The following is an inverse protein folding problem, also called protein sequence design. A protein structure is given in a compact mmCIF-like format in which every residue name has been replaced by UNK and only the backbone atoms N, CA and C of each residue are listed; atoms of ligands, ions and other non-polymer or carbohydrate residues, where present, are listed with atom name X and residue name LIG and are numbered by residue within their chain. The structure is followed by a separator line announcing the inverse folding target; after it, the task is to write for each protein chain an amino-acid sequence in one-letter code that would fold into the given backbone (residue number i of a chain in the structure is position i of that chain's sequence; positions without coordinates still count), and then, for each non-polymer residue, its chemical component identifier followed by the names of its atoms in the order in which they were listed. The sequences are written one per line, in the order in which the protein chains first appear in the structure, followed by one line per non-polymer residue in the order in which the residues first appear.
data_IF_711069219843
#
_entry.id   IF_711069219843
#
_cell.length_a   1.000
_cell.length_b   1.000
_cell.length_c   1.000
_cell.angle_alpha   90.00
_cell.angle_beta   90.00
_cell.angle_gamma   90.00
#
_symmetry.space_group_name_H-M   'P 1'
#
loop_
_entity.id
_entity.type
_entity.pdbx_description
1 polymer ?
#
# COMPACT_ATOMS: atom_id res chain seq x y z
N UNK A 1 -5.84 8.01 30.36
CA UNK A 1 -6.27 8.12 28.73
C UNK A 1 -6.62 6.71 28.46
N UNK A 2 -7.59 6.29 27.63
CA UNK A 2 -7.65 4.93 27.55
C UNK A 2 -6.81 4.72 26.06
N UNK A 3 -5.80 3.52 26.30
CA UNK A 3 -4.87 3.36 25.37
C UNK A 3 -5.45 2.23 23.99
N UNK A 4 -5.77 3.36 23.00
CA UNK A 4 -6.11 2.71 22.04
C UNK A 4 -5.48 1.79 20.99
N UNK A 5 -5.97 0.85 20.91
CA UNK A 5 -5.27 -0.47 20.35
C UNK A 5 -5.82 -1.41 19.22
N UNK A 6 -5.27 -2.27 18.35
CA UNK A 6 -6.36 -3.01 17.29
C UNK A 6 -6.28 -4.30 18.50
N UNK A 7 -7.01 -5.33 18.89
CA UNK A 7 -6.68 -7.25 19.05
C UNK A 7 -7.53 -7.65 18.34
N UNK A 8 -6.10 -8.90 18.08
CA UNK A 8 -6.33 -10.52 17.24
C UNK A 8 -6.22 -11.44 18.33
N UNK A 9 -7.59 -12.21 18.45
CA UNK A 9 -7.57 -13.23 19.23
C UNK A 9 -7.11 -14.68 18.09
N UNK A 10 -6.49 -15.33 17.80
CA UNK A 10 -6.11 -16.25 17.47
C UNK A 10 -5.62 -17.63 18.06
N UNK A 11 -5.99 -18.85 18.07
CA UNK A 11 -5.16 -20.55 18.38
C UNK A 11 -3.80 -20.28 17.47
N UNK A 12 -2.74 -20.98 18.43
CA UNK A 12 -1.49 -21.01 17.68
C UNK A 12 -1.71 -23.01 17.94
N UNK A 13 -1.61 -23.20 16.85
CA UNK A 13 -0.98 -24.89 16.58
C UNK A 13 0.48 -24.99 16.06
N UNK A 14 0.81 -25.52 17.59
CA UNK A 14 2.23 -26.19 17.03
C UNK A 14 2.03 -27.80 17.35
N UNK A 15 3.24 -28.36 16.94
CA UNK A 15 3.46 -30.07 17.42
C UNK A 15 4.13 -29.75 18.75
N UNK A 16 3.82 -31.06 20.02
CA UNK A 16 4.62 -31.07 20.82
C UNK A 16 4.74 -32.91 20.40
N UNK A 17 6.00 -32.93 21.18
CA UNK A 17 6.36 -34.48 21.18
C UNK A 17 5.71 -34.76 22.63
N UNK A 18 5.28 -36.21 22.60
CA UNK A 18 4.96 -36.64 23.73
C UNK A 18 6.22 -37.94 23.79
N UNK A 19 6.62 -37.54 25.07
CA UNK A 19 8.12 -38.14 25.51
C UNK A 19 7.97 -39.54 25.27
N UNK A 20 6.78 -39.88 26.13
CA UNK A 20 6.47 -41.51 26.01
C UNK A 20 6.06 -42.40 24.40
N UNK A 21 5.50 -41.76 23.62
CA UNK A 21 5.12 -42.49 22.35
C UNK A 21 6.21 -42.24 21.01
N UNK A 22 6.88 -41.05 21.40
CA UNK A 22 7.41 -40.20 20.58
C UNK A 22 7.19 -40.22 19.42
N UNK A 23 5.72 -39.62 19.27
CA UNK A 23 4.52 -38.93 18.42
C UNK A 23 4.28 -37.73 18.57
N UNK A 24 4.73 -37.04 17.34
CA UNK A 24 3.80 -35.19 17.47
C UNK A 24 2.79 -35.06 17.73
N UNK A 25 2.06 -34.65 18.91
CA UNK A 25 0.68 -34.48 18.75
C UNK A 25 0.64 -32.67 19.02
N UNK A 26 -0.93 -32.43 18.20
CA UNK A 26 -1.16 -30.89 17.54
C UNK A 26 -1.73 -30.63 19.11
N UNK A 27 -1.35 -29.70 19.41
CA UNK A 27 -1.69 -28.93 20.76
C UNK A 27 -2.07 -27.13 19.98
N UNK A 28 -2.97 -26.46 20.83
CA UNK A 28 -3.05 -25.24 20.61
C UNK A 28 -3.20 -24.39 21.75
N UNK A 29 -2.56 -22.92 21.72
CA UNK A 29 -3.00 -22.27 22.67
C UNK A 29 -3.16 -20.85 22.46
N UNK A 30 -4.09 -20.51 23.22
CA UNK A 30 -5.17 -18.97 22.75
C UNK A 30 -3.18 -17.71 22.93
N UNK A 31 -3.85 -17.27 21.50
CA UNK A 31 -2.97 -15.77 21.90
C UNK A 31 -3.42 -14.53 21.37
N UNK A 32 -3.24 -13.55 22.30
CA UNK A 32 -3.73 -11.96 21.67
C UNK A 32 -2.86 -11.50 21.82
N UNK A 33 -2.83 -10.92 20.31
CA UNK A 33 -2.17 -10.00 20.33
C UNK A 33 -2.21 -8.22 19.98
N UNK A 34 -1.81 -7.34 20.33
CA UNK A 34 -2.07 -5.61 20.65
C UNK A 34 -1.50 -5.26 19.84
N UNK A 35 -2.22 -4.60 18.36
CA UNK A 35 -1.49 -3.32 18.26
C UNK A 35 -1.49 -2.16 18.30
N UNK A 36 -0.59 -1.93 18.79
CA UNK A 36 -0.01 -0.30 19.17
C UNK A 36 -0.56 0.69 18.18
N UNK A 37 -0.99 2.08 17.81
CA UNK A 37 -1.25 3.25 16.64
C UNK A 37 -1.00 4.40 17.36
N UNK A 38 -0.22 5.16 16.41
CA UNK A 38 -0.29 6.63 16.62
C UNK A 38 -0.90 7.65 15.65
N UNK A 39 -2.25 8.33 15.57
CA UNK A 39 -2.39 9.34 14.59
C UNK A 39 -2.01 10.67 14.83
N UNK A 40 -1.35 11.14 14.19
CA UNK A 40 -0.84 12.27 13.82
C UNK A 40 -2.61 12.89 12.72
N UNK A 41 -3.38 13.64 12.97
CA UNK A 41 -4.21 14.20 12.46
C UNK A 41 -4.17 15.27 11.66
N UNK A 42 -3.11 16.34 11.89
CA UNK A 42 -2.56 17.22 11.40
C UNK A 42 -2.46 17.12 9.77
N UNK A 43 -1.28 15.92 9.25
CA UNK A 43 -0.66 15.35 8.59
C UNK A 43 -1.63 13.93 7.59
N UNK A 44 -2.23 13.53 8.56
CA UNK A 44 -3.06 12.17 8.06
C UNK A 44 -2.45 11.20 8.14
N UNK A 45 -1.43 11.07 9.35
CA UNK A 45 -0.57 9.94 9.33
C UNK A 45 -0.84 9.16 10.47
N UNK A 46 -0.58 7.65 10.42
CA UNK A 46 -0.82 6.63 10.98
C UNK A 46 0.66 5.89 11.45
N UNK A 47 1.18 5.74 12.76
CA UNK A 47 2.21 4.97 12.86
C UNK A 47 1.71 3.91 13.63
N UNK A 48 1.92 2.49 13.49
CA UNK A 48 1.66 1.57 14.23
C UNK A 48 2.79 0.32 14.14
N UNK A 49 2.70 -0.45 14.81
CA UNK A 49 3.61 -1.50 14.95
C UNK A 49 3.07 -3.15 14.42
N UNK A 50 4.21 -3.59 13.97
CA UNK A 50 3.18 -4.92 13.12
C UNK A 50 3.90 -6.31 14.55
N UNK A 51 3.17 -7.23 14.21
CA UNK A 51 3.97 -8.37 15.15
C UNK A 51 3.46 -9.53 13.45
N UNK A 52 4.38 -10.66 13.77
CA UNK A 52 4.61 -12.00 13.11
C UNK A 52 3.46 -12.47 12.33
N UNK A 53 1.84 -11.76 13.14
CA UNK A 53 0.70 -12.55 13.05
C UNK A 53 -0.21 -11.78 12.65
N UNK A 54 0.00 -10.72 12.88
CA UNK A 54 -0.86 -9.20 12.50
C UNK A 54 0.11 -8.38 11.69
N UNK A 55 -0.13 -8.52 10.22
CA UNK A 55 0.50 -7.60 9.30
C UNK A 55 0.09 -6.31 9.24
N UNK A 56 0.36 -5.67 7.94
CA UNK A 56 0.23 -4.43 7.23
C UNK A 56 -1.29 -3.97 7.22
N UNK A 57 -1.68 -5.55 6.61
CA UNK A 57 -3.03 -6.06 5.48
C UNK A 57 -4.19 -5.97 6.24
N UNK A 58 -3.86 -6.34 7.42
CA UNK A 58 -4.86 -6.54 8.53
C UNK A 58 -4.98 -5.38 9.32
N UNK A 59 -4.09 -4.60 8.92
CA UNK A 59 -4.49 -3.21 10.44
C UNK A 59 -4.88 -1.99 9.28
N UNK A 60 -4.46 -2.03 8.00
CA UNK A 60 -5.06 -1.11 7.10
C UNK A 60 -6.62 -1.50 7.10
N UNK A 61 -6.95 -2.59 6.45
CA UNK A 61 -8.46 -2.96 6.64
C UNK A 61 -9.25 -3.35 7.57
N UNK A 62 -8.49 -3.29 9.04
CA UNK A 62 -9.33 -2.66 10.38
C UNK A 62 -9.88 -1.57 10.91
N UNK A 63 -8.37 -0.59 10.38
CA UNK A 63 -8.37 0.37 10.61
C UNK A 63 -9.14 1.47 9.66
N UNK A 64 -9.37 1.37 8.69
CA UNK A 64 -10.26 1.92 7.67
C UNK A 64 -11.72 1.54 8.22
N UNK A 65 -11.85 0.36 8.75
CA UNK A 65 -13.82 0.00 9.42
C UNK A 65 -13.53 0.76 10.08
N UNK A 66 -12.98 0.45 11.28
CA UNK A 66 -12.65 1.50 12.34
C UNK A 66 -13.24 2.90 12.45
N UNK A 67 -12.37 3.83 11.57
CA UNK A 67 -12.67 5.22 11.62
C UNK A 67 -13.97 5.83 10.26
N UNK A 68 -14.33 4.54 9.79
CA UNK A 68 -15.30 4.26 8.70
C UNK A 68 -16.80 4.51 9.66
N UNK A 69 -17.08 3.34 10.15
CA UNK A 69 -18.02 3.37 11.54
C UNK A 69 -18.19 4.57 12.06
N UNK A 70 -17.33 5.65 12.42
CA UNK A 70 -17.34 6.99 12.89
C UNK A 70 -18.10 8.10 11.93
N UNK A 71 -18.35 7.58 10.91
CA UNK A 71 -18.97 8.20 9.35
C UNK A 71 -20.37 8.06 9.04
N UNK A 72 -20.87 6.54 9.44
CA UNK A 72 -22.25 6.26 9.05
C UNK A 72 -23.23 7.06 9.06
N UNK A 73 -23.40 7.99 9.85
CA UNK A 73 -24.47 8.96 10.08
C UNK A 73 -23.81 10.44 10.01
N UNK A 74 -22.73 10.58 9.43
CA UNK A 74 -22.22 12.22 8.49
C UNK A 74 -22.40 12.59 7.57
N UNK A 75 -23.73 13.77 7.88
CA UNK A 75 -23.30 14.46 6.66
C UNK A 75 -22.88 15.79 6.31
N UNK A 76 -22.01 15.78 4.79
CA UNK A 76 -22.92 14.83 3.65
C UNK A 76 -21.44 13.64 4.10
N UNK A 77 -22.53 12.69 3.23
CA UNK A 77 -21.67 11.06 3.05
C UNK A 77 -20.27 11.41 2.99
N UNK A 78 -19.34 11.20 3.57
CA UNK A 78 -17.80 10.70 3.63
C UNK A 78 -17.35 9.94 4.06
N UNK A 79 -16.34 9.47 3.23
CA UNK A 79 -15.55 7.87 3.18
C UNK A 79 -13.89 8.01 3.39
N UNK A 80 -13.15 7.68 4.70
CA UNK A 80 -12.10 7.58 4.62
C UNK A 80 -10.79 6.57 3.63
N UNK A 81 -10.24 6.90 2.93
CA UNK A 81 -9.39 5.95 2.96
C UNK A 81 -8.30 5.56 3.03
N UNK A 82 -7.40 4.12 3.67
CA UNK A 82 -5.96 4.78 4.10
C UNK A 82 -5.19 3.52 3.14
N UNK A 83 -4.06 4.21 2.78
CA UNK A 83 -2.88 3.64 1.87
C UNK A 83 -1.85 3.32 2.97
N UNK A 84 -0.83 2.09 2.51
CA UNK A 84 0.49 2.42 2.88
C UNK A 84 1.80 3.20 2.69
N UNK A 85 1.85 4.20 3.59
CA UNK A 85 2.91 4.81 3.04
C UNK A 85 4.45 3.85 2.53
N UNK A 86 5.19 4.12 1.38
CA UNK A 86 5.72 3.84 0.98
C UNK A 86 7.39 4.12 0.92
N UNK A 87 8.37 3.95 0.06
CA UNK A 87 9.08 4.77 0.05
C UNK A 87 9.18 5.60 -1.20
N UNK A 88 8.24 4.60 -1.87
CA UNK A 88 8.05 4.93 -3.68
C UNK A 88 9.09 3.80 -4.28
N UNK A 89 8.47 3.26 -5.44
CA UNK A 89 9.67 2.75 -6.29
C UNK A 89 9.62 3.22 -7.39
N UNK A 90 10.72 2.55 -8.32
CA UNK A 90 11.01 3.99 -9.27
C UNK A 90 10.46 3.17 -10.56
N UNK A 91 10.09 3.88 -11.80
CA UNK A 91 9.84 2.67 -12.72
C UNK A 91 10.63 1.48 -13.05
N UNK A 92 11.84 1.63 -12.89
CA UNK A 92 12.76 0.19 -13.53
C UNK A 92 12.77 -0.10 -11.86
N UNK A 93 12.40 0.09 -10.93
CA UNK A 93 12.09 -1.35 -10.01
C UNK A 93 11.10 -2.06 -10.25
N UNK A 94 9.68 -1.50 -10.84
CA UNK A 94 8.51 -1.65 -11.39
C UNK A 94 9.05 -2.32 -12.15
N UNK A 95 9.87 -2.53 -13.56
CA UNK A 95 10.13 -3.04 -14.16
C UNK A 95 10.98 -4.45 -14.16
N UNK A 96 11.41 -4.13 -13.10
CA UNK A 96 12.08 -5.16 -12.76
C UNK A 96 11.15 -6.73 -11.81
N UNK A 97 11.02 -6.13 -10.52
CA UNK A 97 9.27 -6.84 -10.12
C UNK A 97 8.92 -7.42 -11.01
N UNK A 98 8.70 -7.21 -11.63
CA UNK A 98 7.38 -7.40 -12.79
C UNK A 98 8.00 -8.75 -13.80
N UNK A 99 9.32 -8.34 -13.95
CA UNK A 99 10.34 -9.65 -14.66
C UNK A 99 10.29 -11.00 -13.89
N UNK A 100 10.56 -10.77 -12.17
CA UNK A 100 10.61 -11.86 -11.23
C UNK A 100 9.47 -12.42 -11.05
N UNK A 101 8.43 -11.99 -11.37
CA UNK A 101 6.70 -12.77 -10.62
C UNK A 101 6.94 -13.51 -11.68
N UNK A 102 6.99 -14.05 -12.83
CA UNK A 102 7.03 -14.78 -13.21
C UNK A 102 6.14 -14.79 -14.47
N UNK A 103 5.23 -15.56 -15.35
CA UNK A 103 4.34 -15.51 -16.20
C UNK A 103 2.99 -14.85 -15.59
N UNK A 104 2.82 -13.72 -16.64
CA UNK A 104 2.13 -12.90 -15.76
C UNK A 104 0.37 -13.05 -15.97
N UNK A 105 -0.66 -13.20 -15.63
CA UNK A 105 -2.16 -12.93 -16.40
C UNK A 105 -2.97 -11.92 -16.37
N UNK A 106 -2.52 -10.86 -15.53
CA UNK A 106 -3.03 -9.67 -15.09
C UNK A 106 -2.14 -8.78 -14.75
N UNK A 107 -2.13 -7.56 -15.53
CA UNK A 107 -1.11 -6.07 -15.32
C UNK A 107 -2.48 -5.45 -15.18
N UNK A 108 -2.36 -4.59 -14.30
CA UNK A 108 -3.28 -3.04 -13.60
C UNK A 108 -2.16 -2.28 -13.82
N UNK A 109 -2.55 -1.11 -14.51
CA UNK A 109 -2.25 0.06 -13.79
C UNK A 109 -3.98 1.32 -13.28
N UNK A 110 -3.27 1.88 -12.16
CA UNK A 110 -4.02 2.79 -11.69
C UNK A 110 -3.59 4.20 -11.02
N UNK A 111 -4.32 4.96 -11.96
CA UNK A 111 -3.97 6.33 -12.17
C UNK A 111 -4.96 7.65 -11.53
N UNK A 112 -4.35 7.80 -10.61
CA UNK A 112 -5.45 9.45 -9.76
C UNK A 112 -5.38 10.21 -9.62
N UNK A 113 -5.79 11.57 -10.07
CA UNK A 113 -5.28 12.58 -9.97
C UNK A 113 -4.97 13.41 -8.67
N UNK A 114 -4.47 14.46 -8.55
CA UNK A 114 -3.58 14.69 -6.89
C UNK A 114 -5.04 15.43 -6.50
N UNK A 115 -5.09 15.66 -5.69
CA UNK A 115 -6.15 16.49 -4.90
C UNK A 115 -6.34 17.85 -5.03
N UNK A 116 -7.44 18.67 -4.86
CA UNK A 116 -7.54 20.32 -5.15
C UNK A 116 -6.68 21.07 -4.24
N UNK A 117 -6.57 20.57 -2.59
CA UNK A 117 -5.65 21.18 -2.41
C UNK A 117 -4.29 21.30 -1.93
N UNK A 118 -3.87 20.68 -2.99
CA UNK A 118 -2.27 20.87 -3.07
C UNK A 118 -1.83 21.88 -4.03
N UNK A 119 -1.07 22.52 -3.39
CA UNK A 119 -0.51 23.93 -3.90
C UNK A 119 0.11 23.31 -5.77
N UNK A 120 0.85 21.74 -5.82
CA UNK A 120 0.89 21.19 -6.61
C UNK A 120 0.29 21.52 -8.09
N UNK A 121 -1.20 21.37 -7.95
CA UNK A 121 -2.44 21.56 -9.09
C UNK A 121 -2.41 22.88 -10.00
N UNK A 122 -1.43 24.60 -9.07
CA UNK A 122 -1.62 25.60 -9.51
C UNK A 122 -0.01 25.55 -10.79
N UNK A 123 0.75 24.66 -10.49
CA UNK A 123 2.37 24.27 -10.98
C UNK A 123 1.75 23.23 -12.06
N UNK A 124 0.91 22.35 -12.00
CA UNK A 124 0.59 21.35 -12.95
C UNK A 124 -0.36 22.08 -14.06
N UNK A 125 -1.30 22.81 -14.19
CA UNK A 125 -1.99 23.44 -15.02
C UNK A 125 -0.99 24.57 -16.20
N UNK A 126 0.09 24.22 -15.77
CA UNK A 126 1.45 25.58 -16.26
C UNK A 126 2.05 24.45 -17.16
N UNK A 127 2.05 23.67 -17.30
CA UNK A 127 2.48 22.19 -17.71
C UNK A 127 2.21 21.22 -18.78
N UNK A 128 0.75 21.24 -19.05
CA UNK A 128 0.23 20.74 -20.04
C UNK A 128 0.36 19.55 -20.25
N UNK A 129 0.58 19.17 -18.90
CA UNK A 129 0.43 17.10 -19.10
C UNK A 129 -1.12 16.59 -19.96
N UNK A 130 -1.14 16.36 -20.80
CA UNK A 130 -2.10 15.69 -21.57
C UNK A 130 -3.01 14.73 -21.16
N UNK A 131 -2.30 14.15 -20.05
CA UNK A 131 -3.16 12.65 -19.18
C UNK A 131 -3.97 13.33 -18.53
N UNK A 132 -3.34 13.92 -17.44
CA UNK A 132 -3.58 14.47 -16.25
C UNK A 132 -5.24 15.71 -16.48
N UNK A 133 -4.51 16.45 -17.35
CA UNK A 133 -5.65 17.72 -18.46
C UNK A 133 -7.29 16.83 -19.20
N UNK A 134 -6.54 15.75 -19.61
CA UNK A 134 -7.78 15.18 -20.11
C UNK A 134 -8.64 14.52 -19.05
N UNK A 135 -8.09 13.75 -17.90
CA UNK A 135 -8.81 13.74 -16.93
C UNK A 135 -9.91 14.51 -15.54
N UNK A 136 -9.20 15.86 -15.71
CA UNK A 136 -9.81 16.90 -14.84
C UNK A 136 -10.81 17.37 -16.33
N UNK A 137 -10.83 17.37 -17.49
CA UNK A 137 -11.39 18.17 -18.66
C UNK A 137 -12.61 17.01 -18.47
N UNK A 138 -12.30 15.58 -18.15
CA UNK A 138 -13.45 15.11 -18.79
C UNK A 138 -14.23 14.39 -16.91
N UNK A 139 -13.75 15.25 -15.79
CA UNK A 139 -14.38 14.95 -14.59
C UNK A 139 -14.09 13.61 -14.68
N UNK A 140 -12.96 12.91 -14.35
CA UNK A 140 -12.20 12.00 -14.11
C UNK A 140 -11.36 11.50 -13.32
N UNK A 141 -11.91 10.90 -11.79
CA UNK A 141 -11.56 11.02 -10.53
C UNK A 141 -10.40 9.70 -10.51
N UNK A 142 -10.33 8.74 -11.27
CA UNK A 142 -9.86 7.64 -11.30
C UNK A 142 -9.75 6.89 -12.41
N UNK A 143 -8.47 6.29 -13.57
CA UNK A 143 -8.70 5.53 -14.39
C UNK A 143 -7.94 4.24 -14.45
N UNK A 144 -8.20 3.07 -14.54
CA UNK A 144 -7.86 1.88 -14.25
C UNK A 144 -7.34 1.41 -15.57
N UNK A 145 -6.40 0.86 -15.97
CA UNK A 145 -6.52 -0.34 -16.95
C UNK A 145 -5.31 -1.27 -16.95
N UNK A 146 -6.39 -2.23 -17.35
CA UNK A 146 -5.97 -3.47 -17.05
C UNK A 146 -5.99 -4.84 -18.62
N UNK A 147 -4.48 -5.35 -18.55
CA UNK A 147 -4.25 -6.25 -19.14
C UNK A 147 -4.40 -7.88 -19.24
N UNK A 148 -4.94 -8.62 -19.49
CA UNK A 148 -5.34 -9.90 -18.95
C UNK A 148 -5.22 -11.35 -20.43
N UNK A 149 -4.67 -12.16 -19.89
CA UNK A 149 -3.93 -13.25 -20.72
C UNK A 149 -4.32 -14.67 -20.20
N UNK A 150 -5.38 -15.36 -20.71
CA UNK A 150 -5.77 -17.04 -20.71
C UNK A 150 -4.89 -17.80 -21.25
N UNK A 151 -4.05 -17.61 -22.66
CA UNK A 151 -3.09 -18.38 -23.02
C UNK A 151 -1.75 -18.67 -22.47
N UNK A 152 -1.03 -19.58 -22.50
CA UNK A 152 -0.25 -20.72 -21.28
C UNK A 152 1.28 -19.66 -21.21
N UNK A 153 1.13 -18.42 -22.18
CA UNK A 153 2.73 -17.46 -22.21
C UNK A 153 2.10 -16.40 -21.17
N UNK A 154 1.15 -16.28 -21.14
CA UNK A 154 0.99 -15.12 -20.27
C UNK A 154 1.07 -13.76 -20.73
N UNK A 155 0.89 -12.82 -20.30
CA UNK A 155 0.92 -11.05 -20.90
C UNK A 155 2.88 -11.15 -21.56
N UNK A 156 3.08 -10.43 -22.84
CA UNK A 156 4.24 -10.07 -23.47
C UNK A 156 4.78 -8.60 -22.36
N UNK A 157 5.54 -8.68 -21.61
CA UNK A 157 5.90 -7.65 -20.73
C UNK A 157 6.99 -6.92 -21.67
N UNK A 158 7.73 -7.00 -23.10
CA UNK A 158 8.34 -6.55 -24.00
C UNK A 158 7.59 -6.18 -25.27
N UNK A 159 6.03 -6.26 -25.11
CA UNK A 159 5.49 -5.67 -26.19
C UNK A 159 5.30 -4.49 -26.13
N UNK A 160 5.16 -3.60 -27.14
CA UNK A 160 4.97 -2.11 -27.62
C UNK A 160 3.93 -1.72 -26.56
N UNK A 161 2.79 -2.21 -26.72
CA UNK A 161 1.33 -2.24 -25.73
C UNK A 161 1.84 -1.56 -24.28
N UNK A 162 2.28 -2.80 -23.88
CA UNK A 162 2.99 -2.86 -22.68
C UNK A 162 4.02 -2.00 -22.13
N UNK A 163 4.90 -1.70 -22.86
CA UNK A 163 6.06 -0.39 -22.65
C UNK A 163 5.31 0.66 -22.90
N UNK A 164 4.80 1.27 -23.88
CA UNK A 164 4.42 2.17 -24.27
C UNK A 164 3.51 2.88 -22.74
N UNK A 165 2.68 1.76 -22.29
CA UNK A 165 1.86 2.10 -21.02
C UNK A 165 2.30 2.63 -19.78
N UNK A 166 3.62 1.72 -19.39
CA UNK A 166 4.35 1.61 -18.65
C UNK A 166 5.36 3.16 -18.65
N UNK A 167 5.70 3.43 -20.10
CA UNK A 167 6.45 5.01 -20.26
C UNK A 167 5.45 5.94 -19.76
N UNK A 168 3.98 5.84 -20.16
CA UNK A 168 3.16 6.85 -20.04
C UNK A 168 3.54 6.87 -18.70
N UNK A 169 3.31 6.73 -17.98
CA UNK A 169 3.61 6.50 -16.09
C UNK A 169 4.83 7.39 -15.77
N UNK A 170 5.99 7.53 -16.54
CA UNK A 170 6.94 8.25 -16.45
C UNK A 170 6.19 10.02 -16.90
N UNK A 171 5.19 10.42 -17.59
CA UNK A 171 4.88 11.62 -18.03
C UNK A 171 3.36 12.05 -17.17
N UNK A 172 2.87 10.97 -16.32
CA UNK A 172 1.75 12.02 -15.11
C UNK A 172 2.31 12.89 -14.59
N UNK A 173 3.49 12.98 -13.81
CA UNK A 173 4.18 14.36 -13.39
C UNK A 173 5.06 15.04 -14.01
N UNK A 174 5.43 16.06 -14.51
CA UNK A 174 6.96 16.35 -14.79
C UNK A 174 7.22 17.04 -13.71
N UNK A 175 6.73 17.84 -13.04
CA UNK A 175 6.99 17.92 -11.62
C UNK A 175 7.28 17.09 -10.63
N UNK A 176 6.85 15.70 -10.65
CA UNK A 176 7.46 14.28 -9.52
C UNK A 176 8.12 12.90 -10.20
N UNK A 177 9.01 12.48 -9.58
CA UNK A 177 9.42 11.44 -10.21
C UNK A 177 8.50 10.08 -10.08
N UNK A 178 8.57 9.25 -10.83
CA UNK A 178 7.63 7.99 -10.73
C UNK A 178 7.48 7.55 -9.12
N UNK A 179 8.60 7.82 -8.40
CA UNK A 179 9.06 7.49 -7.49
C UNK A 179 8.30 8.23 -6.42
N UNK A 180 7.90 9.35 -6.33
CA UNK A 180 7.03 10.35 -5.68
C UNK A 180 5.84 9.96 -6.08
N UNK A 181 5.15 9.97 -7.48
CA UNK A 181 4.53 9.85 -7.85
C UNK A 181 3.33 8.22 -6.75
N UNK A 182 4.26 7.68 -7.22
CA UNK A 182 3.60 6.11 -6.68
C UNK A 182 4.16 6.06 -4.77
N UNK A 183 4.74 6.62 -4.29
CA UNK A 183 4.96 7.06 -3.23
C UNK A 183 3.69 7.98 -2.39
N UNK A 184 3.10 9.02 -3.12
CA UNK A 184 1.47 9.78 -2.66
C UNK A 184 0.11 9.29 -3.21
N UNK A 185 0.48 7.88 -3.46
CA UNK A 185 -0.50 6.87 -4.29
C UNK A 185 -1.09 7.72 -5.64
N UNK A 186 -0.68 8.37 -6.06
CA UNK A 186 -1.27 8.89 -7.89
C UNK A 186 -1.16 7.60 -8.64
N UNK A 187 -0.11 6.68 -8.61
CA UNK A 187 0.29 5.88 -9.57
C UNK A 187 0.19 4.88 -8.65
N UNK A 188 -0.30 3.43 -9.33
CA UNK A 188 -0.57 1.97 -8.65
C UNK A 188 -0.29 1.31 -9.76
N UNK A 189 1.26 0.57 -9.99
CA UNK A 189 0.71 -1.37 -10.74
C UNK A 189 0.75 -1.97 -10.10
N UNK A 190 -0.11 -3.38 -10.04
CA UNK A 190 -0.26 -4.27 -9.58
C UNK A 190 -0.29 -5.44 -10.70
N UNK A 191 0.19 -6.68 -10.33
CA UNK A 191 0.36 -7.97 -11.36
C UNK A 191 0.00 -9.47 -10.92
N UNK A 192 -0.41 -10.11 -11.56
CA UNK A 192 -0.71 -11.38 -10.48
C UNK A 192 -0.34 -12.68 -11.73
N UNK A 193 0.39 -13.16 -11.39
CA UNK A 193 1.30 -14.63 -12.00
C UNK A 193 0.05 -15.54 -12.27
N UNK A 194 0.42 -16.47 -13.22
CA UNK A 194 -0.43 -17.41 -13.31
C UNK A 194 -0.04 -18.73 -12.62
N UNK A 195 0.44 -18.39 -11.35
CA UNK A 195 0.88 -19.58 -10.48
C UNK A 195 0.30 -18.59 -9.02
N UNK A 196 -0.52 -17.53 -9.38
CA UNK A 196 -1.39 -16.77 -8.37
C UNK A 196 -0.28 -15.73 -7.31
N UNK A 197 0.92 -15.79 -7.45
CA UNK A 197 2.02 -14.64 -6.78
C UNK A 197 1.57 -13.26 -7.14
N UNK A 198 1.46 -12.46 -6.49
CA UNK A 198 1.31 -11.35 -7.02
C UNK A 198 1.66 -10.01 -6.62
N UNK A 199 2.18 -8.65 -7.27
CA UNK A 199 2.86 -7.53 -6.75
C UNK A 199 1.92 -6.81 -6.55
N UNK A 200 1.95 -5.81 -6.08
CA UNK A 200 1.80 -4.46 -5.56
C UNK A 200 2.89 -3.54 -5.75
N UNK A 201 2.94 -2.21 -6.82
CA UNK A 201 3.67 -0.93 -6.30
C UNK A 201 3.66 -0.24 -5.05
N UNK A 202 2.77 -0.47 -4.70
CA UNK A 202 2.28 0.17 -2.87
C UNK A 202 2.40 -0.31 -2.03
N UNK A 203 2.68 -1.81 -2.26
CA UNK A 203 3.35 -2.83 -0.82
C UNK A 203 4.38 -3.15 -0.98
N UNK A 204 5.23 -2.25 -2.17
CA UNK A 204 6.53 -2.53 -2.48
C UNK A 204 7.32 -1.03 -1.84
N UNK A 205 8.64 -1.72 -1.01
CA UNK A 205 9.24 -0.88 0.16
C UNK A 205 8.45 -0.15 0.86
N UNK A 206 7.84 -0.76 1.86
CA UNK A 206 7.02 0.30 2.77
C UNK A 206 7.56 0.46 3.73
N UNK A 207 7.51 2.07 3.90
CA UNK A 207 8.04 2.65 4.83
C UNK A 207 7.94 1.84 6.53
N UNK A 208 9.14 1.45 6.91
CA UNK A 208 9.44 1.11 8.04
C UNK A 208 10.59 1.45 8.91
N UNK A 209 10.50 1.58 10.34
CA UNK A 209 11.51 2.00 11.03
C UNK A 209 11.80 0.65 12.37
N UNK A 210 13.13 0.55 12.56
CA UNK A 210 13.20 -0.68 13.60
C UNK A 210 13.05 -0.02 15.00
N UNK A 211 12.33 -0.23 16.14
CA UNK A 211 12.31 0.55 16.93
C UNK A 211 13.27 -0.18 18.13
N UNK A 212 14.45 0.19 18.40
CA UNK A 212 15.55 -0.55 18.97
C UNK A 212 15.56 -0.11 20.54
N UNK A 213 15.25 -0.66 21.79
CA UNK A 213 15.22 0.07 23.35
C UNK A 213 15.88 1.23 23.50
N UNK A 214 17.01 1.85 22.81
CA UNK A 214 16.93 3.35 22.27
C UNK A 214 16.66 4.30 22.12
N UNK A 215 15.51 4.00 21.38
CA UNK A 215 14.79 4.76 20.79
C UNK A 215 13.49 5.46 21.55
N UNK A 216 12.92 6.32 22.77
CA UNK A 216 12.35 6.63 23.46
C UNK A 216 11.09 6.12 23.04
N UNK A 217 9.82 6.04 23.94
CA UNK A 217 8.67 5.76 23.27
C UNK A 217 7.98 5.77 22.12
N UNK A 218 6.63 4.82 21.78
CA UNK A 218 6.69 4.24 20.45
C UNK A 218 6.17 5.79 19.86
N UNK A 219 5.68 6.58 20.50
CA UNK A 219 4.89 7.87 20.05
C UNK A 219 6.29 8.44 19.20
N UNK A 220 7.58 8.86 20.24
CA UNK A 220 8.77 9.68 19.77
C UNK A 220 9.12 8.73 18.45
N UNK A 221 9.08 7.90 18.32
CA UNK A 221 9.63 6.26 17.05
C UNK A 221 8.79 6.94 15.71
N UNK A 222 7.17 7.43 16.03
CA UNK A 222 6.13 7.71 15.11
C UNK A 222 6.86 8.91 14.66
N UNK A 223 6.75 9.80 15.53
CA UNK A 223 6.87 11.58 15.13
C UNK A 223 8.33 11.74 14.06
N UNK A 224 9.56 10.71 14.40
CA UNK A 224 11.05 10.78 13.92
C UNK A 224 10.18 9.87 12.21
N UNK A 225 9.51 9.16 12.63
CA UNK A 225 8.98 8.64 11.27
C UNK A 225 8.34 9.42 10.31
N UNK A 226 7.43 10.15 10.97
CA UNK A 226 6.72 11.14 10.03
C UNK A 226 7.38 12.12 9.64
N UNK A 227 8.42 12.76 10.62
CA UNK A 227 9.58 13.78 9.93
C UNK A 227 10.13 13.39 9.13
N UNK A 228 10.76 11.93 8.85
CA UNK A 228 11.54 11.32 7.67
C UNK A 228 10.38 11.65 6.57
N UNK A 229 9.45 11.07 6.87
CA UNK A 229 8.24 10.74 5.26
C UNK A 229 7.86 12.01 4.89
N UNK A 230 8.19 12.90 5.36
CA UNK A 230 7.46 14.51 5.59
C UNK A 230 8.73 15.11 4.79
N UNK A 231 10.13 15.02 4.89
CA UNK A 231 10.98 15.62 4.75
C UNK A 231 11.27 14.95 3.30
#
# INVERSE_FOLDING_TARGET
MPKAGCIKKSILRYNSLLEETKELVPKGVENTEVIRFYFDLDHELIGYNTTNRFGYKEFLEAFVHVINLGLDDFEPEMYFTISLCSKGIGLDDIKEALGEIGKIKELQFKIQPPNPAQELLNHLQELGEGRLENMDQANVTRMDVTFQSTGESGLNLDSTLIDEELNKLQGIHQALSPEEANKNGYIKVTAVSKTGRKFSSEEAKPFKKVINDLLGDFKDACKDAFTELLS
#
